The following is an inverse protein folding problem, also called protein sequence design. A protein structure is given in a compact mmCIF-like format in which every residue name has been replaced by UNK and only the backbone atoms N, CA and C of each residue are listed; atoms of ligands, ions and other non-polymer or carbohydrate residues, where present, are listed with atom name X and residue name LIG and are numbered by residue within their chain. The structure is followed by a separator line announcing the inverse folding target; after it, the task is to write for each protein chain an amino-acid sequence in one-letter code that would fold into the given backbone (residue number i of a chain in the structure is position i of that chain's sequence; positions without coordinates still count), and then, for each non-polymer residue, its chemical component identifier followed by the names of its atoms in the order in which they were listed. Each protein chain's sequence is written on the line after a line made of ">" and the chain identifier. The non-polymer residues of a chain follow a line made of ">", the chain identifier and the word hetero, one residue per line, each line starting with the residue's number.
data_IF_248653839000
#
_entry.id   IF_248653839000
#
_cell.length_a   1.000
_cell.length_b   1.000
_cell.length_c   1.000
_cell.angle_alpha   90.00
_cell.angle_beta   90.00
_cell.angle_gamma   90.00
#
_symmetry.space_group_name_H-M   'P 1'
#
loop_
_entity.id
_entity.type
_entity.pdbx_description
1 polymer ?
#
# COMPACT_ATOMS: atom_id res chain seq x y z
N UNK A 1 -5.42 4.08 17.18
CA UNK A 1 -5.80 5.01 16.26
C UNK A 1 -6.76 3.19 15.66
N UNK A 2 -8.42 3.83 15.86
CA UNK A 2 -8.72 2.86 14.99
C UNK A 2 -8.47 2.83 13.13
N UNK A 3 -8.47 1.80 12.67
CA UNK A 3 -8.27 1.48 11.03
C UNK A 3 -9.69 1.87 10.23
N UNK A 4 -10.58 1.35 10.71
CA UNK A 4 -11.64 1.54 9.99
C UNK A 4 -11.94 2.99 9.73
N UNK A 5 -11.97 3.45 8.66
CA UNK A 5 -12.47 4.72 7.30
C UNK A 5 -13.07 4.06 6.42
N UNK A 6 -14.74 3.91 6.58
CA UNK A 6 -15.18 3.94 5.24
C UNK A 6 -15.04 4.18 4.27
N UNK A 7 -14.34 5.38 3.74
CA UNK A 7 -13.94 5.64 2.60
C UNK A 7 -12.78 4.87 1.89
N UNK A 8 -11.84 4.97 3.30
CA UNK A 8 -10.41 3.88 2.19
C UNK A 8 -10.97 2.76 1.88
N UNK A 9 -12.07 1.74 3.16
CA UNK A 9 -12.15 0.85 2.75
C UNK A 9 -13.19 0.66 1.83
N UNK A 10 -14.26 1.83 1.41
CA UNK A 10 -14.67 1.61 -0.44
C UNK A 10 -13.76 1.51 -1.48
N UNK A 11 -12.85 2.01 -1.20
CA UNK A 11 -11.66 1.88 -2.52
C UNK A 11 -11.36 0.42 -2.05
N UNK A 12 -10.73 0.31 -1.44
CA UNK A 12 -9.91 -1.23 -0.94
C UNK A 12 -10.79 -2.00 -1.32
N UNK A 13 -11.39 -2.16 -0.80
CA UNK A 13 -13.10 -3.47 -0.85
C UNK A 13 -13.12 -3.51 -2.39
N UNK A 14 -13.39 -2.35 -3.07
CA UNK A 14 -14.27 -2.32 -4.59
C UNK A 14 -12.74 -1.95 -5.68
N UNK A 15 -11.55 -2.36 -5.19
CA UNK A 15 -10.57 -1.82 -6.16
C UNK A 15 -10.72 -1.01 -7.22
N UNK A 16 -11.20 -0.37 -6.87
CA UNK A 16 -12.44 1.29 -7.98
C UNK A 16 -11.95 2.37 -7.00
N UNK A 17 -11.30 3.42 -8.27
CA UNK A 17 -11.41 4.98 -7.38
C UNK A 17 -12.61 5.60 -7.21
N UNK A 18 -12.40 6.38 -5.81
CA UNK A 18 -13.62 7.08 -5.61
C UNK A 18 -13.36 8.76 -5.40
N UNK A 19 -14.18 9.34 -6.15
CA UNK A 19 -14.79 10.64 -5.70
C UNK A 19 -15.77 11.05 -4.70
N UNK A 20 -15.41 12.11 -4.15
CA UNK A 20 -16.43 12.72 -2.95
C UNK A 20 -16.62 13.96 -3.02
N UNK A 21 -17.28 14.87 -3.91
CA UNK A 21 -17.08 16.26 -4.05
C UNK A 21 -17.15 17.57 -2.65
N UNK A 22 -18.70 16.75 -2.25
CA UNK A 22 -19.15 17.27 -0.81
C UNK A 22 -19.64 15.88 -0.12
N UNK A 23 -18.59 16.01 1.12
CA UNK A 23 -18.94 14.41 1.49
C UNK A 23 -19.64 14.92 2.38
N UNK A 24 -20.23 16.20 2.70
CA UNK A 24 -21.16 16.13 3.95
C UNK A 24 -22.93 16.13 2.97
N UNK A 25 -22.90 16.11 2.16
CA UNK A 25 -24.39 15.75 0.99
C UNK A 25 -24.14 14.40 0.40
N UNK A 26 -22.93 13.80 0.40
CA UNK A 26 -22.90 12.20 -0.24
C UNK A 26 -23.58 11.13 0.80
N UNK A 27 -24.30 10.22 -0.16
CA UNK A 27 -24.94 8.82 0.58
C UNK A 27 -24.15 8.35 1.24
N UNK A 28 -22.70 8.12 0.54
CA UNK A 28 -21.72 6.98 1.14
C UNK A 28 -21.22 7.83 2.45
N UNK A 29 -21.04 9.16 2.01
CA UNK A 29 -20.03 9.32 3.50
C UNK A 29 -20.94 9.82 4.68
N UNK A 30 -21.81 10.84 4.45
CA UNK A 30 -22.50 11.46 5.13
C UNK A 30 -22.51 10.78 6.97
N UNK A 31 -22.77 9.70 7.06
CA UNK A 31 -22.40 9.32 7.88
C UNK A 31 -21.38 8.41 8.59
N UNK A 32 -20.20 9.03 8.12
CA UNK A 32 -18.86 8.94 7.94
C UNK A 32 -18.11 9.79 9.33
N UNK A 33 -17.42 9.33 10.45
CA UNK A 33 -16.77 9.85 11.45
C UNK A 33 -16.04 10.43 10.96
N UNK A 34 -15.17 10.54 9.53
CA UNK A 34 -14.39 11.41 9.01
C UNK A 34 -15.52 12.66 8.71
N UNK A 35 -16.78 12.78 8.44
CA UNK A 35 -17.56 13.72 8.11
C UNK A 35 -17.65 14.38 9.36
N UNK A 36 -18.77 13.74 10.23
CA UNK A 36 -18.86 14.38 11.56
C UNK A 36 -17.64 14.80 12.69
N UNK A 37 -16.92 14.14 13.00
CA UNK A 37 -15.51 14.66 13.36
C UNK A 37 -14.48 15.01 13.18
N UNK A 38 -14.04 14.61 12.06
CA UNK A 38 -12.88 15.82 11.50
C UNK A 38 -12.87 16.54 10.46
N UNK A 39 -14.64 16.89 9.74
CA UNK A 39 -14.92 17.73 9.38
C UNK A 39 -14.58 18.10 7.77
N UNK A 40 -14.23 16.53 7.43
CA UNK A 40 -13.62 16.03 5.91
C UNK A 40 -15.02 16.49 5.12
N UNK A 41 -14.76 17.40 3.86
CA UNK A 41 -15.82 17.77 2.94
C UNK A 41 -15.77 17.32 1.73
N UNK A 42 -14.09 17.07 1.37
CA UNK A 42 -14.08 16.12 -0.22
C UNK A 42 -12.91 15.17 0.06
N UNK A 43 -13.09 14.34 -0.51
CA UNK A 43 -12.11 12.98 -0.63
C UNK A 43 -11.99 12.64 -1.84
N UNK A 44 -10.97 11.82 -2.81
CA UNK A 44 -10.35 11.52 -3.85
C UNK A 44 -9.87 10.10 -3.29
N UNK A 45 -9.51 8.85 -3.68
CA UNK A 45 -8.86 7.79 -3.21
C UNK A 45 -8.72 6.94 -4.55
N UNK A 46 -7.63 6.91 -4.52
CA UNK A 46 -7.27 5.76 -5.98
C UNK A 46 -6.81 4.09 -5.28
N UNK A 47 -6.83 3.18 -5.83
CA UNK A 47 -6.95 1.87 -5.05
C UNK A 47 -4.59 1.61 -5.47
N UNK A 48 -4.92 1.13 -4.06
CA UNK A 48 -2.80 0.83 -4.55
C UNK A 48 -2.93 -0.78 -4.57
N UNK A 49 -2.99 -0.84 -5.80
CA UNK A 49 -3.15 -2.39 -6.90
C UNK A 49 -1.99 -2.50 -7.04
N UNK A 50 -1.61 -4.21 -6.73
CA UNK A 50 -0.33 -4.32 -7.52
C UNK A 50 -0.44 -5.42 -8.60
N UNK A 51 0.31 -5.76 -9.82
CA UNK A 51 0.27 -6.12 -10.93
C UNK A 51 -0.52 -8.16 -10.67
N UNK A 52 -0.33 -8.33 -9.55
CA UNK A 52 -1.07 -9.82 -9.57
C UNK A 52 -2.73 -9.65 -8.93
N UNK A 53 -3.16 -8.44 -9.31
CA UNK A 53 -4.41 -8.14 -8.40
C UNK A 53 -5.12 -7.38 -7.20
N UNK A 54 -4.02 -7.71 -6.54
CA UNK A 54 -4.19 -7.58 -4.99
C UNK A 54 -4.64 -5.85 -4.79
N UNK A 55 -5.10 -5.54 -4.11
CA UNK A 55 -5.51 -4.01 -3.07
C UNK A 55 -4.83 -4.25 -1.90
N UNK A 56 -3.83 -3.89 -1.80
CA UNK A 56 -3.24 -3.35 -0.42
C UNK A 56 -4.06 -2.21 0.46
N UNK A 57 -4.43 -1.58 -0.27
CA UNK A 57 -5.45 -0.50 0.27
C UNK A 57 -5.53 0.63 -0.74
N UNK A 58 -5.90 2.02 0.20
CA UNK A 58 -5.92 3.08 -1.24
C UNK A 58 -5.35 4.21 -0.58
N UNK A 59 -4.80 5.26 -1.74
CA UNK A 59 -4.13 6.19 -2.00
C UNK A 59 -4.83 7.54 -2.02
N UNK A 60 -5.08 8.39 -0.91
CA UNK A 60 -6.41 9.30 -1.17
C UNK A 60 -6.25 10.36 -0.23
N UNK A 61 -6.67 11.75 -1.05
CA UNK A 61 -6.77 13.12 -0.50
C UNK A 61 -8.21 13.46 0.40
N UNK A 62 -7.88 14.06 0.79
CA UNK A 62 -9.07 14.58 1.94
C UNK A 62 -8.79 15.83 2.20
N UNK A 63 -9.91 16.70 2.48
CA UNK A 63 -9.64 18.17 2.57
C UNK A 63 -11.31 18.22 3.28
N UNK A 64 -10.67 19.39 4.18
CA UNK A 64 -11.82 19.86 4.87
C UNK A 64 -12.97 20.81 4.25
N UNK A 65 -12.39 21.09 3.06
CA UNK A 65 -13.27 21.86 2.08
C UNK A 65 -13.48 21.02 1.00
N UNK A 66 -14.52 21.21 0.38
CA UNK A 66 -15.44 20.74 -1.02
C UNK A 66 -14.81 21.19 -2.53
N UNK A 67 -14.20 20.26 -3.03
CA UNK A 67 -13.69 20.50 -4.42
C UNK A 67 -14.59 19.75 -5.24
N UNK A 68 -15.30 20.78 -5.87
CA UNK A 68 -16.41 20.70 -7.42
C UNK A 68 -15.71 20.48 -8.27
N UNK A 69 -14.53 21.47 -8.44
CA UNK A 69 -13.78 21.47 -9.62
C UNK A 69 -12.80 20.20 -9.76
N UNK A 70 -12.57 19.41 -8.80
CA UNK A 70 -11.72 18.05 -8.98
C UNK A 70 -12.21 17.21 -10.31
N UNK A 71 -11.11 17.02 -11.19
CA UNK A 71 -11.90 16.44 -12.73
C UNK A 71 -10.81 14.98 -12.72
N UNK A 72 -11.60 14.70 -13.95
CA UNK A 72 -10.94 13.54 -14.42
C UNK A 72 -9.08 13.38 -14.74
N UNK A 73 -8.28 14.11 -14.78
CA UNK A 73 -6.75 14.64 -14.86
C UNK A 73 -6.53 14.61 -13.66
N UNK A 74 -6.79 15.32 -12.17
CA UNK A 74 -6.73 15.28 -11.43
C UNK A 74 -6.86 13.86 -10.85
N UNK A 75 -7.99 12.87 -10.60
CA UNK A 75 -7.81 11.82 -10.59
C UNK A 75 -7.18 10.58 -11.18
N UNK A 76 -6.19 10.81 -12.78
CA UNK A 76 -5.45 10.58 -13.38
C UNK A 76 -4.30 10.50 -12.85
N UNK A 77 -4.10 11.58 -12.32
CA UNK A 77 -2.68 12.44 -11.89
C UNK A 77 -2.74 11.34 -10.38
N UNK A 78 -3.62 11.59 -9.39
CA UNK A 78 -3.95 10.34 -8.04
C UNK A 78 -3.32 9.24 -8.42
N UNK A 79 -4.19 8.66 -9.64
CA UNK A 79 -4.00 7.12 -9.67
C UNK A 79 -2.55 6.94 -10.60
N UNK A 80 -1.58 7.79 -11.22
CA UNK A 80 -0.03 7.62 -10.99
C UNK A 80 0.27 7.53 -10.11
N UNK A 81 0.26 8.67 -9.15
CA UNK A 81 1.01 8.78 -7.74
C UNK A 81 0.89 7.40 -7.13
N UNK A 82 -0.51 7.07 -6.87
CA UNK A 82 -0.76 5.13 -6.59
C UNK A 82 0.23 4.39 -7.31
N UNK A 83 0.16 3.83 -8.50
CA UNK A 83 0.85 3.24 -9.16
C UNK A 83 2.37 3.37 -8.48
N UNK A 84 3.01 4.56 -8.36
CA UNK A 84 4.43 5.07 -8.04
C UNK A 84 4.37 4.48 -6.92
N UNK A 85 3.72 4.92 -5.88
CA UNK A 85 3.72 4.09 -4.54
C UNK A 85 3.84 2.72 -4.52
N UNK A 86 3.08 1.90 -5.13
CA UNK A 86 2.95 0.33 -5.33
C UNK A 86 4.23 0.06 -5.98
N UNK A 87 4.81 0.50 -6.66
CA UNK A 87 6.57 0.20 -7.29
C UNK A 87 7.50 0.62 -6.48
N UNK A 88 7.16 1.06 -5.27
CA UNK A 88 8.33 1.65 -4.50
C UNK A 88 8.04 0.46 -3.28
N UNK A 89 6.68 0.15 -3.13
CA UNK A 89 6.41 -1.21 -2.41
C UNK A 89 7.22 -2.32 -2.70
N UNK A 90 6.94 -2.63 -3.95
CA UNK A 90 7.39 -3.64 -5.13
C UNK A 90 8.99 -3.73 -4.85
N UNK A 91 9.48 -2.99 -5.16
CA UNK A 91 11.10 -2.56 -5.04
C UNK A 91 11.65 -3.19 -3.57
N UNK A 92 11.07 -2.65 -2.40
CA UNK A 92 11.57 -2.74 -1.27
C UNK A 92 11.06 -4.10 -0.72
N UNK A 93 10.17 -4.38 -1.02
CA UNK A 93 9.79 -6.19 -0.92
C UNK A 93 10.98 -6.98 -1.74
N UNK A 94 11.24 -6.90 -3.01
CA UNK A 94 12.31 -7.59 -3.98
C UNK A 94 13.71 -7.67 -3.32
N UNK A 95 13.97 -6.71 -2.68
CA UNK A 95 15.54 -6.30 -2.08
C UNK A 95 15.20 -7.15 -0.21
N UNK A 96 14.43 -6.92 0.10
CA UNK A 96 14.74 -7.53 0.79
C UNK A 96 13.95 -9.23 1.25
N UNK A 97 13.74 -9.81 0.17
CA UNK A 97 13.59 -11.01 -0.20
C UNK A 97 15.01 -11.52 -0.96
N UNK A 98 15.47 -10.74 -1.51
CA UNK A 98 16.94 -10.83 -2.18
C UNK A 98 17.97 -11.07 -1.32
N UNK A 99 17.83 -10.05 -0.25
CA UNK A 99 18.79 -10.58 1.58
C UNK A 99 18.55 -11.44 2.02
N UNK A 100 17.66 -11.63 1.93
CA UNK A 100 17.13 -12.66 3.17
C UNK A 100 17.58 -14.04 2.10
N UNK A 101 17.41 -14.45 0.83
CA UNK A 101 18.47 -15.53 0.23
C UNK A 101 19.87 -15.13 0.45
N UNK A 102 20.11 -14.25 0.20
CA UNK A 102 21.68 -14.12 -0.20
C UNK A 102 21.88 -14.42 1.43
N UNK A 103 21.71 -14.17 2.79
CA UNK A 103 21.98 -14.07 4.16
C UNK A 103 21.94 -15.85 4.43
N UNK A 104 20.77 -16.51 3.86
CA UNK A 104 20.76 -18.39 4.28
C UNK A 104 21.54 -18.84 3.09
N UNK A 105 21.91 -18.00 1.88
CA UNK A 105 23.08 -18.81 1.30
C UNK A 105 24.32 -18.94 1.62
N UNK A 106 24.45 -17.67 2.28
CA UNK A 106 25.86 -17.73 2.92
C UNK A 106 26.36 -18.31 4.40
N UNK A 107 25.16 -18.18 5.08
CA UNK A 107 24.78 -19.34 6.23
C UNK A 107 25.14 -20.83 5.59
N UNK A 108 24.49 -21.45 4.80
CA UNK A 108 24.78 -23.03 4.02
C UNK A 108 26.11 -22.95 3.57
N UNK A 109 26.92 -21.86 3.19
CA UNK A 109 28.97 -22.31 2.56
C UNK A 109 29.49 -22.28 4.23
N UNK A 110 29.09 -21.29 4.92
CA UNK A 110 29.80 -21.64 5.93
C UNK A 110 29.94 -22.74 6.92
N UNK A 111 28.52 -22.91 7.35
CA UNK A 111 28.30 -24.44 7.19
C UNK A 111 28.58 -25.64 6.90
N UNK A 112 28.46 -25.80 5.66
CA UNK A 112 29.60 -26.71 4.44
C UNK A 112 31.25 -26.91 4.53
N UNK A 113 31.66 -25.39 5.02
CA UNK A 113 33.03 -25.20 4.80
C UNK A 113 33.54 -25.85 6.17
N UNK A 114 32.77 -25.72 7.47
CA UNK A 114 33.16 -25.63 8.72
C UNK A 114 33.39 -27.59 8.72
N UNK A 115 31.70 -27.94 8.46
CA UNK A 115 31.87 -29.88 8.31
C UNK A 115 32.97 -30.19 7.18
N UNK A 116 33.13 -29.76 6.08
CA UNK A 116 34.59 -29.92 5.44
C UNK A 116 35.98 -29.95 6.43
N UNK A 117 36.18 -29.28 6.88
CA UNK A 117 37.44 -29.01 7.28
C UNK A 117 37.19 -29.70 8.73
N UNK A 118 36.58 -30.28 9.26
CA UNK A 118 36.17 -30.67 10.32
C UNK A 118 36.18 -32.58 10.25
N UNK A 119 35.48 -32.85 8.95
CA UNK A 119 35.64 -34.52 8.36
C UNK A 119 37.30 -34.66 8.25
N UNK A 120 38.26 -33.29 7.42
CA UNK A 120 39.52 -33.28 7.64
C UNK A 120 40.72 -34.04 8.46
N UNK A 121 39.96 -33.31 9.58
CA UNK A 121 40.63 -33.75 10.85
C UNK A 121 40.44 -35.33 11.64
N UNK A 122 39.42 -35.61 10.99
CA UNK A 122 39.05 -37.01 11.68
C UNK A 122 39.49 -38.56 11.13
N UNK A 123 40.07 -38.21 9.84
CA UNK A 123 40.80 -38.61 9.13
C UNK A 123 42.46 -39.03 9.47
N UNK A 124 43.07 -38.34 10.02
CA UNK A 124 44.59 -38.30 10.92
C UNK A 124 44.75 -38.92 11.89
#
# INVERSE_FOLDING_TARGET
>A
MPRRNKLCDAVTNSGTALVVHDALNDPLTMDSRMVSTFGIRFYAGAPLRTDDGLTLGAFALADRVQRPEFDEREMAMLGELARSVVAQLELRRRLTETRGMIAELSLRQEIAEITASAASLTDA
#
